data_IF_237934983957
#
_entry.id   IF_237934983957
#
_cell.length_a   1.000
_cell.length_b   1.000
_cell.length_c   1.000
_cell.angle_alpha   90.00
_cell.angle_beta   90.00
_cell.angle_gamma   90.00
#
_symmetry.space_group_name_H-M   'P 1'
#
loop_
_entity.id
_entity.type
_entity.pdbx_description
1 polymer ?
#
# COMPACT_ATOMS: atom_id res chain seq x y z
N UNK A 1 -15.68 18.25 0.68
CA UNK A 1 -14.45 18.49 1.59
C UNK A 1 -13.64 16.95 1.57
N UNK A 2 -12.48 16.63 0.99
CA UNK A 2 -11.07 15.61 1.07
C UNK A 2 -10.58 15.96 2.18
N UNK A 3 -11.02 15.03 3.41
CA UNK A 3 -9.92 14.79 4.54
C UNK A 3 -9.39 13.71 4.12
N UNK A 4 -8.76 13.56 2.98
CA UNK A 4 -7.68 12.04 3.15
C UNK A 4 -6.18 12.27 2.83
N UNK A 5 -5.18 11.84 3.15
CA UNK A 5 -4.11 11.53 3.22
C UNK A 5 -4.00 11.94 1.45
N UNK A 6 -3.39 12.52 0.83
CA UNK A 6 -2.52 11.75 -0.80
C UNK A 6 -1.92 10.52 -1.03
N UNK A 7 -2.50 10.28 -2.51
CA UNK A 7 -1.95 9.09 -2.34
C UNK A 7 -0.28 8.65 -2.10
N UNK A 8 0.33 10.03 -2.90
CA UNK A 8 2.04 10.47 -2.93
C UNK A 8 2.35 10.39 -1.08
N UNK A 9 1.57 10.89 0.03
CA UNK A 9 1.86 10.58 1.16
C UNK A 9 1.21 9.74 1.91
N UNK A 10 0.38 8.65 1.24
CA UNK A 10 0.29 7.37 2.14
C UNK A 10 1.38 6.11 1.55
N UNK A 11 2.29 6.60 0.08
CA UNK A 11 3.05 5.77 -0.41
C UNK A 11 4.10 5.91 0.69
N UNK A 12 4.95 7.42 0.91
CA UNK A 12 5.64 7.57 1.87
C UNK A 12 5.68 7.32 3.08
N UNK A 13 4.12 7.15 3.51
CA UNK A 13 3.88 6.91 5.43
C UNK A 13 4.26 5.26 5.35
N UNK A 14 3.92 4.65 3.82
CA UNK A 14 4.24 3.03 3.60
C UNK A 14 5.94 2.96 3.82
N UNK A 15 6.44 3.55 3.23
CA UNK A 15 7.93 3.24 2.87
C UNK A 15 8.59 3.67 3.97
N UNK A 16 8.23 4.73 4.91
CA UNK A 16 8.95 5.25 6.27
C UNK A 16 8.32 3.77 7.06
N UNK A 17 7.52 2.92 6.97
CA UNK A 17 6.96 2.12 8.10
C UNK A 17 7.78 1.01 7.91
N UNK A 18 8.31 0.74 5.92
CA UNK A 18 9.01 -0.42 5.64
C UNK A 18 10.33 -0.09 6.50
N UNK A 19 11.04 1.09 6.62
CA UNK A 19 12.32 1.52 7.05
C UNK A 19 12.47 1.76 8.22
N UNK A 20 11.50 1.75 9.00
CA UNK A 20 11.21 1.84 10.53
C UNK A 20 11.71 0.11 10.62
N UNK A 21 10.58 -0.92 10.04
CA UNK A 21 10.87 -2.37 10.03
C UNK A 21 11.74 -2.83 9.59
N UNK A 22 13.12 -2.08 8.57
CA UNK A 22 14.04 -2.87 8.28
C UNK A 22 15.17 -2.73 9.15
N UNK A 23 15.53 -1.26 10.03
CA UNK A 23 15.83 -1.18 11.13
C UNK A 23 16.12 -1.87 12.42
N UNK A 24 14.68 -2.34 12.44
CA UNK A 24 14.81 -3.02 14.09
C UNK A 24 14.66 -4.51 13.23
N UNK A 25 14.70 -5.11 12.16
CA UNK A 25 14.33 -6.44 11.48
C UNK A 25 15.16 -6.12 10.22
N UNK A 26 16.49 -6.34 10.36
CA UNK A 26 17.70 -5.97 8.90
C UNK A 26 17.30 -7.34 8.04
N UNK A 27 16.54 -8.60 8.43
CA UNK A 27 16.31 -9.63 7.83
C UNK A 27 15.35 -9.36 6.98
N UNK A 28 14.60 -8.25 6.93
CA UNK A 28 13.23 -7.73 6.01
C UNK A 28 14.06 -6.84 4.94
N UNK A 29 15.47 -6.40 4.92
CA UNK A 29 16.05 -5.70 3.63
C UNK A 29 16.42 -6.65 2.80
N UNK A 30 16.16 -7.72 2.50
CA UNK A 30 16.17 -8.27 1.34
C UNK A 30 14.70 -8.88 0.95
N UNK A 31 14.80 -8.52 -0.08
CA UNK A 31 13.04 -9.11 -0.65
C UNK A 31 13.05 -10.39 -0.95
N UNK A 32 13.83 -10.97 -0.97
CA UNK A 32 13.85 -12.60 -1.49
C UNK A 32 14.20 -13.36 0.05
N UNK A 33 14.39 -12.71 1.31
CA UNK A 33 14.89 -13.67 2.59
C UNK A 33 13.49 -14.42 3.11
N UNK A 34 12.08 -13.79 3.19
CA UNK A 34 11.14 -14.30 3.61
C UNK A 34 10.35 -14.63 2.34
N UNK A 35 10.87 -15.79 1.51
CA UNK A 35 10.02 -17.18 0.68
C UNK A 35 9.73 -17.89 2.28
N UNK A 36 8.88 -17.50 2.92
CA UNK A 36 8.32 -18.51 3.79
C UNK A 36 7.23 -19.22 2.65
N UNK A 37 7.62 -20.71 1.97
CA UNK A 37 6.51 -21.87 1.71
C UNK A 37 5.13 -21.74 2.61
N UNK A 38 4.79 -20.44 2.58
CA UNK A 38 2.88 -21.33 3.15
C UNK A 38 2.22 -21.24 1.57
N UNK A 39 1.62 -22.21 1.55
CA UNK A 39 0.93 -22.73 0.91
C UNK A 39 0.22 -22.03 0.06
N UNK A 40 -0.30 -21.72 -1.06
CA UNK A 40 -0.47 -20.38 -1.71
C UNK A 40 -1.99 -21.02 -1.67
N UNK A 41 -2.24 -19.53 -1.07
CA UNK A 41 -3.81 -18.96 -0.87
C UNK A 41 -4.12 -18.85 -2.38
N UNK A 42 -5.26 -19.87 -2.57
CA UNK A 42 -6.31 -19.37 -3.71
C UNK A 42 -7.06 -20.76 -3.74
N UNK A 43 -6.47 -22.11 -3.56
CA UNK A 43 -6.85 -23.59 -4.07
C UNK A 43 -7.61 -24.43 -2.83
N UNK A 44 -7.76 -24.71 -1.76
CA UNK A 44 -7.60 -25.16 -0.71
C UNK A 44 -8.41 -24.56 0.14
N UNK A 45 -8.57 -23.41 0.61
CA UNK A 45 -8.94 -22.88 2.02
C UNK A 45 -10.28 -23.03 1.45
N UNK A 46 -10.95 -23.89 2.33
CA UNK A 46 -12.51 -23.39 2.67
C UNK A 46 -13.30 -22.54 3.59
N UNK A 47 -12.14 -21.81 3.64
CA UNK A 47 -12.36 -20.51 4.84
C UNK A 47 -13.66 -20.04 4.14
N UNK A 48 -15.03 -19.48 5.42
CA UNK A 48 -15.53 -18.76 5.12
C UNK A 48 -15.43 -17.56 3.87
N UNK A 49 -15.38 -17.73 2.27
CA UNK A 49 -16.03 -16.97 1.60
C UNK A 49 -16.26 -15.52 2.15
N UNK A 50 -17.11 -15.59 2.68
CA UNK A 50 -18.31 -14.38 3.48
C UNK A 50 -17.37 -13.21 4.48
N UNK A 51 -16.37 -14.11 5.17
CA UNK A 51 -15.32 -13.30 6.16
C UNK A 51 -14.64 -12.58 5.47
N UNK A 52 -14.10 -12.73 3.96
CA UNK A 52 -13.17 -11.87 3.30
C UNK A 52 -13.46 -10.32 3.15
N UNK A 53 -15.04 -10.11 2.79
CA UNK A 53 -14.89 -8.52 1.93
C UNK A 53 -14.89 -7.74 3.51
N UNK A 54 -16.07 -7.96 4.15
CA UNK A 54 -16.50 -7.82 5.69
C UNK A 54 -15.40 -7.16 6.60
N UNK A 55 -14.29 -8.37 6.67
CA UNK A 55 -12.97 -8.13 7.50
C UNK A 55 -11.95 -6.76 6.27
N UNK A 56 -11.90 -7.18 5.21
CA UNK A 56 -11.53 -6.23 4.14
C UNK A 56 -11.84 -4.59 4.59
N UNK A 57 -13.24 -4.71 4.48
CA UNK A 57 -13.72 -2.87 4.46
C UNK A 57 -13.51 -2.71 6.39
N UNK A 58 -13.71 -3.80 7.20
CA UNK A 58 -13.39 -3.36 8.56
C UNK A 58 -11.94 -2.60 8.45
N UNK A 59 -10.73 -3.44 7.76
CA UNK A 59 -9.71 -3.02 7.97
C UNK A 59 -9.59 -1.51 7.26
N UNK A 60 -10.12 -1.35 6.39
CA UNK A 60 -10.31 -0.09 5.58
C UNK A 60 -11.12 1.34 6.05
N UNK A 61 -11.90 0.76 6.88
CA UNK A 61 -12.00 2.03 7.83
C UNK A 61 -11.04 2.29 9.12
N UNK A 62 -10.10 0.70 9.70
CA UNK A 62 -9.27 1.26 10.87
C UNK A 62 -8.14 2.06 10.06
N UNK A 63 -7.98 1.79 8.80
CA UNK A 63 -7.13 2.62 8.22
C UNK A 63 -7.20 3.97 7.88
N UNK A 64 -8.17 4.45 7.40
CA UNK A 64 -9.16 5.90 7.36
C UNK A 64 -8.82 6.40 8.48
N UNK A 65 -9.30 6.15 9.67
CA UNK A 65 -9.67 6.36 11.21
C UNK A 65 -7.75 6.64 11.36
N UNK A 66 -6.88 5.50 11.04
CA UNK A 66 -5.53 6.33 11.38
C UNK A 66 -4.85 7.44 10.27
N UNK A 67 -5.27 7.74 9.05
CA UNK A 67 -5.26 8.64 8.15
C UNK A 67 -5.90 9.74 8.92
N UNK A 68 -6.96 9.80 8.52
CA UNK A 68 -7.89 11.01 9.74
C UNK A 68 -7.24 11.67 11.20
N UNK A 69 -7.01 10.42 11.76
CA UNK A 69 -5.72 11.17 13.07
C UNK A 69 -4.86 11.86 12.88
N UNK A 70 -3.83 10.91 11.60
CA UNK A 70 -2.79 11.75 11.25
C UNK A 70 -3.23 13.36 10.98
N UNK A 71 -4.03 13.12 9.83
CA UNK A 71 -4.25 14.76 9.26
C UNK A 71 -4.65 15.97 10.18
N UNK A 72 -5.06 15.45 11.55
CA UNK A 72 -5.32 16.22 12.84
C UNK A 72 -4.50 16.38 13.68
N UNK A 73 -3.72 15.68 13.85
CA UNK A 73 -2.53 15.47 14.90
C UNK A 73 -0.98 15.42 14.82
N UNK A 74 -0.62 14.92 12.76
CA UNK A 74 0.05 14.57 12.95
C UNK A 74 1.13 13.69 13.17
N UNK A 75 0.52 12.66 13.84
CA UNK A 75 0.86 11.39 14.50
C UNK A 75 0.14 10.23 14.01
N UNK A 76 0.30 9.29 13.48
CA UNK A 76 0.11 8.01 13.29
C UNK A 76 0.31 6.95 14.60
N UNK A 77 -0.53 7.01 14.68
CA UNK A 77 -0.88 5.89 15.98
C UNK A 77 -1.94 4.76 16.30
N UNK A 78 -1.86 3.68 16.13
CA UNK A 78 -2.27 2.17 16.06
C UNK A 78 -3.34 2.50 17.67
N UNK A 79 -4.57 2.24 17.86
CA UNK A 79 -4.89 2.26 19.29
C UNK A 79 -6.10 0.66 19.12
N UNK A 80 -5.69 0.12 20.70
CA UNK A 80 -7.07 -0.65 20.95
C UNK A 80 -6.55 -2.23 20.00
N UNK A 81 -5.61 -2.22 19.91
CA UNK A 81 -4.71 -3.92 19.25
C UNK A 81 -4.20 -4.11 20.49
N UNK A 82 -4.81 -5.29 20.82
CA UNK A 82 -4.08 -6.04 22.07
C UNK A 82 -3.70 -7.59 21.17
N UNK A 83 -2.58 -7.90 21.83
CA UNK A 83 -1.95 -9.34 21.86
C UNK A 83 -2.65 -10.48 22.98
N UNK A 84 -3.63 -11.37 22.12
CA UNK A 84 -4.08 -12.27 23.12
C UNK A 84 -4.40 -13.72 23.04
N UNK A 85 -4.40 -14.76 23.68
CA UNK A 85 -4.65 -16.07 23.55
C UNK A 85 -6.13 -16.17 23.06
N UNK A 86 -6.22 -16.51 21.89
CA UNK A 86 -7.49 -17.14 21.66
C UNK A 86 -7.98 -17.94 21.11
N UNK A 87 -8.84 -18.99 22.09
CA UNK A 87 -9.51 -20.23 21.85
C UNK A 87 -10.35 -20.41 20.99
N UNK A 88 -10.49 -21.22 19.75
CA UNK A 88 -12.35 -21.22 19.11
C UNK A 88 -11.98 -23.09 18.73
N UNK A 89 -13.08 -23.13 18.24
CA UNK A 89 -13.31 -24.75 17.60
C UNK A 89 -13.11 -24.25 16.43
N UNK A 90 -11.63 -25.56 16.02
CA UNK A 90 -11.35 -25.80 14.60
C UNK A 90 -12.79 -26.35 13.60
N UNK A 91 -12.80 -26.41 12.57
CA UNK A 91 -13.56 -27.22 11.61
C UNK A 91 -13.85 -28.74 12.04
N UNK A 92 -12.95 -29.49 12.86
CA UNK A 92 -13.67 -30.86 13.13
C UNK A 92 -14.49 -30.36 14.80
N UNK A 93 -14.31 -29.57 15.45
CA UNK A 93 -14.85 -29.37 16.71
C UNK A 93 -13.94 -28.76 17.92
N UNK A 94 -12.64 -29.56 17.88
CA UNK A 94 -11.53 -29.26 18.56
C UNK A 94 -11.59 -27.55 18.96
N UNK A 95 -10.74 -27.63 20.21
CA UNK A 95 -10.58 -26.22 20.38
C UNK A 95 -9.17 -25.83 20.53
N UNK A 96 -9.00 -25.33 19.47
CA UNK A 96 -7.50 -24.69 19.18
C UNK A 96 -7.18 -23.24 19.47
N UNK A 97 -6.49 -23.28 20.26
CA UNK A 97 -5.54 -21.93 20.87
C UNK A 97 -4.34 -21.17 19.68
N UNK A 98 -4.28 -19.93 19.04
CA UNK A 98 -3.62 -19.40 18.90
C UNK A 98 -3.29 -18.04 19.39
N UNK A 99 -2.32 -17.16 19.06
CA UNK A 99 -2.09 -15.58 20.10
C UNK A 99 -2.44 -15.09 18.37
N UNK A 100 -3.38 -14.24 18.92
CA UNK A 100 -3.79 -13.41 17.81
C UNK A 100 -4.00 -11.64 18.20
N UNK A 101 -3.80 -10.93 17.25
CA UNK A 101 -4.09 -9.80 17.42
C UNK A 101 -6.12 -9.31 17.65
N UNK A 102 -6.24 -8.89 18.46
CA UNK A 102 -7.34 -8.51 18.75
C UNK A 102 -7.78 -6.66 18.70
N UNK A 103 -8.60 -6.27 17.97
CA UNK A 103 -8.52 -5.07 17.73
C UNK A 103 -9.86 -4.38 18.17
N UNK A 104 -10.33 -3.82 19.05
CA UNK A 104 -11.69 -3.15 20.00
C UNK A 104 -12.65 -2.26 18.58
N UNK A 105 -13.46 -2.51 18.62
CA UNK A 105 -14.34 -1.79 17.79
C UNK A 105 -15.49 -1.13 18.89
N UNK A 106 -15.66 -0.26 18.73
CA UNK A 106 -16.52 0.94 20.30
C UNK A 106 -18.28 0.15 19.85
N UNK A 107 -18.87 0.10 18.59
CA UNK A 107 -19.78 -0.37 18.25
C UNK A 107 -20.55 -1.78 17.53
N UNK A 108 -19.33 -2.80 17.44
CA UNK A 108 -19.03 -3.85 16.47
C UNK A 108 -18.15 -4.81 17.34
N UNK A 109 -18.50 -5.89 17.28
CA UNK A 109 -17.26 -6.88 17.43
C UNK A 109 -16.12 -7.01 17.18
N UNK A 110 -15.00 -7.09 18.55
CA UNK A 110 -13.46 -7.16 17.93
C UNK A 110 -12.89 -7.96 16.64
N UNK A 111 -12.15 -7.55 15.70
CA UNK A 111 -11.32 -7.73 14.70
C UNK A 111 -10.58 -9.03 15.30
N UNK A 112 -10.25 -9.95 14.71
CA UNK A 112 -9.67 -11.20 15.41
C UNK A 112 -8.59 -11.48 14.01
N UNK A 113 -7.38 -11.12 14.22
CA UNK A 113 -6.15 -11.53 12.89
C UNK A 113 -5.32 -12.47 13.64
N UNK A 114 -5.20 -13.77 13.34
CA UNK A 114 -4.73 -15.28 13.51
C UNK A 114 -3.54 -15.12 12.72
N UNK A 115 -2.74 -14.69 13.33
CA UNK A 115 -1.73 -14.71 12.26
C UNK A 115 -1.02 -16.02 11.73
N UNK A 116 -1.76 -17.19 12.17
CA UNK A 116 -1.63 -18.94 11.84
C UNK A 116 -2.43 -19.23 10.54
N UNK A 117 -3.55 -18.39 10.37
CA UNK A 117 -4.68 -18.33 9.51
C UNK A 117 -3.89 -17.62 7.99
N UNK A 118 -4.08 -18.20 7.03
CA UNK A 118 -3.92 -17.58 5.66
C UNK A 118 -4.21 -16.25 5.13
N UNK A 119 -6.20 -16.33 5.57
CA UNK A 119 -6.50 -15.36 5.09
C UNK A 119 -6.03 -13.93 5.54
N UNK A 120 -5.27 -13.46 6.46
CA UNK A 120 -4.33 -12.31 6.95
C UNK A 120 -3.45 -11.82 6.09
N UNK A 121 -2.81 -12.67 5.26
CA UNK A 121 -1.50 -12.55 4.12
C UNK A 121 -2.38 -12.45 3.16
N UNK A 122 -3.48 -13.30 2.39
CA UNK A 122 -4.34 -13.55 1.46
C UNK A 122 -5.06 -12.56 1.00
N UNK A 123 -5.32 -11.81 2.25
CA UNK A 123 -7.02 -10.81 1.71
C UNK A 123 -6.48 -9.77 0.89
N UNK A 124 -5.14 -9.23 0.87
CA UNK A 124 -4.72 -7.80 -0.30
C UNK A 124 -5.08 -8.41 -1.38
N UNK A 125 -4.70 -9.76 -1.67
CA UNK A 125 -4.51 -10.24 -3.05
C UNK A 125 -5.39 -10.53 -3.59
N UNK A 126 -6.78 -11.57 -2.46
CA UNK A 126 -8.01 -11.70 -2.41
C UNK A 126 -8.87 -10.65 -2.65
N UNK A 127 -8.90 -9.43 -2.70
CA UNK A 127 -9.49 -8.38 -3.30
C UNK A 127 -8.80 -7.21 -4.54
N UNK A 128 -8.52 -7.86 -5.33
CA UNK A 128 -7.55 -7.01 -6.32
C UNK A 128 -8.73 -5.98 -7.38
N UNK A 129 -9.68 -5.86 -7.16
CA UNK A 129 -10.42 -4.84 -7.69
C UNK A 129 -10.83 -3.77 -6.79
N UNK A 130 -10.66 -3.80 -5.48
CA UNK A 130 -10.39 -2.68 -4.30
C UNK A 130 -9.63 -1.60 -4.92
N UNK A 131 -9.82 -0.41 -4.54
CA UNK A 131 -8.89 0.74 -4.72
C UNK A 131 -7.67 0.47 -4.42
N UNK A 132 -6.54 0.92 -5.68
CA UNK A 132 -4.75 1.05 -4.98
C UNK A 132 -4.65 1.24 -3.76
N UNK A 133 -5.53 2.44 -3.02
CA UNK A 133 -5.23 3.14 -2.08
C UNK A 133 -5.58 1.84 -0.69
N UNK A 134 -6.87 2.21 -0.69
CA UNK A 134 -7.77 1.00 0.40
C UNK A 134 -6.51 -0.22 0.27
N UNK A 135 -5.91 -0.83 -0.63
CA UNK A 135 -4.65 -1.94 -0.71
C UNK A 135 -3.53 -1.75 0.09
N UNK A 136 -3.51 -0.70 -0.32
CA UNK A 136 -2.24 -0.07 0.56
C UNK A 136 -2.67 0.24 2.07
N UNK A 137 -3.69 0.98 2.08
CA UNK A 137 -3.98 1.20 3.65
C UNK A 137 -3.87 -0.20 4.64
N UNK A 138 -4.88 -0.88 4.13
CA UNK A 138 -4.84 -2.09 4.74
C UNK A 138 -3.49 -2.92 4.55
N UNK A 139 -3.15 -3.09 3.88
CA UNK A 139 -2.05 -3.86 3.90
C UNK A 139 -0.42 -2.95 5.08
N UNK A 140 -0.42 -1.54 5.04
CA UNK A 140 0.05 -0.84 5.72
C UNK A 140 -0.21 -1.40 7.24
N UNK A 141 -1.70 -1.20 7.59
CA UNK A 141 -2.30 -1.53 8.65
C UNK A 141 -1.84 -2.83 9.59
N UNK A 142 -2.24 -3.76 8.56
CA UNK A 142 -1.62 -5.31 8.62
C UNK A 142 -0.25 -5.44 9.15
N UNK A 143 0.74 -4.76 8.43
CA UNK A 143 2.15 -4.67 9.04
C UNK A 143 2.45 -3.72 9.86
N UNK A 144 1.82 -2.78 10.50
CA UNK A 144 1.91 -2.25 12.10
C UNK A 144 1.27 -2.86 12.69
N UNK A 145 0.09 -3.73 12.88
CA UNK A 145 -0.18 -4.54 13.62
C UNK A 145 0.68 -6.01 14.08
N UNK A 146 1.43 -6.37 13.39
CA UNK A 146 2.01 -7.62 13.12
C UNK A 146 3.78 -7.21 13.35
N UNK A 147 4.06 -6.54 13.01
CA UNK A 147 5.27 -5.30 13.42
C UNK A 147 5.81 -5.50 14.59
N UNK A 148 4.31 -5.16 15.72
CA UNK A 148 4.63 -5.37 17.09
C UNK A 148 4.47 -6.90 17.66
N UNK A 149 3.86 -7.35 16.91
CA UNK A 149 3.76 -8.68 17.50
C UNK A 149 4.73 -9.64 17.19
N UNK A 150 5.89 -9.22 16.82
CA UNK A 150 6.98 -9.72 16.54
C UNK A 150 7.54 -10.14 17.75
N UNK A 151 8.24 -11.77 18.42
CA UNK A 151 8.45 -11.89 19.21
C UNK A 151 7.60 -12.74 19.99
N UNK A 152 5.96 -12.22 19.84
CA UNK A 152 5.00 -13.40 20.06
C UNK A 152 4.96 -14.47 19.81
N UNK A 153 4.42 -15.77 20.89
CA UNK A 153 4.45 -17.19 20.10
C UNK A 153 3.54 -16.83 19.22
N UNK A 154 3.91 -17.73 17.84
CA UNK A 154 3.21 -18.18 17.17
C UNK A 154 3.36 -16.61 15.84
N UNK A 155 3.75 -15.87 15.88
CA UNK A 155 4.56 -14.90 14.90
C UNK A 155 6.07 -14.62 14.67
N UNK A 156 6.51 -14.62 13.33
CA UNK A 156 7.80 -14.71 13.22
C UNK A 156 8.52 -13.46 12.17
N UNK A 157 9.68 -13.19 12.08
CA UNK A 157 9.84 -12.20 11.24
C UNK A 157 9.69 -12.81 9.48
N UNK A 158 9.35 -13.85 9.21
CA UNK A 158 9.13 -14.56 8.00
C UNK A 158 8.22 -14.45 7.87
N UNK A 159 7.03 -14.26 8.70
CA UNK A 159 5.40 -14.26 8.53
C UNK A 159 5.23 -12.39 8.29
N UNK A 160 6.43 -11.60 9.32
CA UNK A 160 6.09 -10.52 8.72
C UNK A 160 6.75 -9.75 7.10
N UNK A 161 7.68 -10.58 7.23
CA UNK A 161 8.31 -10.42 5.67
C UNK A 161 7.14 -10.64 4.65
N UNK A 162 6.31 -11.36 4.85
CA UNK A 162 5.26 -11.40 4.01
C UNK A 162 4.25 -10.29 3.45
N UNK A 163 4.16 -9.61 4.66
CA UNK A 163 3.05 -8.60 4.70
C UNK A 163 3.78 -7.58 4.08
N UNK A 164 5.42 -6.97 4.15
CA UNK A 164 6.18 -5.97 3.96
C UNK A 164 6.38 -6.28 2.54
N UNK A 165 6.73 -7.49 2.10
CA UNK A 165 6.59 -8.05 0.51
C UNK A 165 5.45 -7.50 0.05
N UNK A 166 4.07 -8.17 0.28
CA UNK A 166 3.06 -7.34 -0.33
C UNK A 166 2.99 -5.81 -0.03
N UNK A 167 3.50 -5.06 0.56
CA UNK A 167 3.20 -3.72 0.71
C UNK A 167 4.37 -2.71 -0.39
N UNK A 168 5.40 -3.71 -0.52
CA UNK A 168 6.47 -2.92 -1.23
C UNK A 168 5.79 -3.08 -2.87
N UNK A 169 4.87 -4.47 -3.11
CA UNK A 169 5.07 -4.50 -4.36
C UNK A 169 3.71 -3.39 -4.52
N UNK A 170 2.22 -2.92 -3.54
CA UNK A 170 1.31 -2.12 -3.93
C UNK A 170 2.40 -0.81 -4.01
N UNK A 171 3.24 -0.50 -3.43
CA UNK A 171 3.53 0.77 -3.32
C UNK A 171 4.30 0.96 -4.80
N UNK A 172 5.13 0.18 -5.13
CA UNK A 172 5.84 -0.16 -6.70
C UNK A 172 4.54 0.56 -7.81
N UNK A 173 3.40 -0.36 -7.33
CA UNK A 173 2.42 -0.03 -8.27
C UNK A 173 1.50 1.43 -8.23
N UNK A 174 1.51 1.81 -7.37
CA UNK A 174 1.01 3.25 -6.83
C UNK A 174 2.13 4.31 -7.49
N UNK A 175 3.64 3.65 -7.24
CA UNK A 175 4.40 5.18 -8.07
C UNK A 175 4.85 4.87 -9.83
N UNK A 176 4.25 3.38 -10.56
CA UNK A 176 4.04 3.42 -11.99
C UNK A 176 2.89 4.29 -12.27
N UNK A 177 1.73 3.76 -11.16
CA UNK A 177 0.55 4.58 -12.23
C UNK A 177 0.67 5.97 -12.11
N UNK A 178 1.38 6.43 -10.72
CA UNK A 178 1.62 8.42 -10.66
C UNK A 178 2.40 8.58 -11.99
N UNK A 179 3.65 7.71 -12.35
CA UNK A 179 4.45 8.01 -13.58
C UNK A 179 3.87 8.46 -14.99
N UNK A 180 2.75 6.90 -15.17
CA UNK A 180 2.44 6.97 -16.50
C UNK A 180 1.25 7.77 -16.62
N UNK A 181 0.29 8.57 -15.57
CA UNK A 181 -0.23 9.92 -15.74
C UNK A 181 0.61 11.03 -15.83
N UNK A 182 2.02 10.94 -15.03
CA UNK A 182 2.55 12.15 -15.41
C UNK A 182 3.19 12.22 -16.55
N UNK A 183 3.04 11.12 -17.67
CA UNK A 183 3.83 10.94 -18.86
C UNK A 183 2.41 11.23 -20.01
N UNK A 184 1.29 10.91 -19.60
CA UNK A 184 0.24 11.41 -20.15
C UNK A 184 -0.01 12.74 -20.64
N UNK A 185 0.19 13.59 -19.26
CA UNK A 185 -0.21 15.05 -18.93
C UNK A 185 1.19 15.76 -19.77
N UNK A 186 2.27 15.17 -19.22
CA UNK A 186 3.37 15.66 -20.44
C UNK A 186 3.22 15.72 -21.76
N UNK A 187 2.70 14.62 -22.56
CA UNK A 187 2.80 14.64 -23.75
C UNK A 187 1.11 15.64 -24.21
N UNK A 188 0.08 15.47 -23.22
CA UNK A 188 -0.82 16.93 -23.82
C UNK A 188 -0.57 18.17 -23.27
N UNK A 189 0.55 18.07 -22.32
CA UNK A 189 1.17 19.49 -22.54
C UNK A 189 1.77 20.15 -23.75
N UNK A 190 2.20 18.99 -24.56
CA UNK A 190 3.68 19.07 -25.48
C UNK A 190 2.73 19.47 -26.82
N UNK A 191 1.67 18.84 -27.12
CA UNK A 191 0.51 18.69 -28.18
C UNK A 191 -0.06 20.35 -28.12
N UNK A 192 -0.40 20.66 -27.03
CA UNK A 192 -1.02 22.23 -26.83
C UNK A 192 0.29 23.56 -27.10
N UNK A 193 1.64 22.76 -27.46
CA UNK A 193 2.08 23.62 -27.74
C UNK A 193 2.88 23.98 -29.11
N UNK A 194 1.65 24.27 -30.22
CA UNK A 194 2.04 24.84 -31.27
C UNK A 194 2.83 26.23 -31.44
N UNK A 195 4.48 25.66 -31.63
CA UNK A 195 4.78 26.85 -31.68
C UNK A 195 4.70 27.75 -32.60
N UNK A 196 3.92 28.84 -32.17
CA UNK A 196 4.13 29.87 -32.83
C UNK A 196 5.16 29.92 -33.73
N UNK A 197 5.04 30.79 -35.19
CA UNK A 197 6.20 30.55 -35.76
C UNK A 197 7.55 31.29 -35.87
N UNK A 198 8.41 30.98 -35.77
CA UNK A 198 9.70 31.70 -35.44
C UNK A 198 9.82 32.59 -36.78
N UNK A 199 9.54 33.81 -36.96
CA UNK A 199 9.33 34.61 -38.12
C UNK A 199 11.00 35.06 -38.06
N UNK A 200 12.02 34.12 -38.99
CA UNK A 200 13.28 34.27 -38.99
C UNK A 200 13.23 35.33 -39.98
N UNK A 201 13.76 36.38 -40.41
CA UNK A 201 13.66 37.40 -41.43
C UNK A 201 14.37 37.11 -42.41
N UNK A 202 14.47 36.87 -43.66
CA UNK A 202 15.34 36.16 -44.84
C UNK A 202 16.38 37.26 -45.28
N UNK A 203 17.63 37.09 -44.86
CA UNK A 203 18.64 37.63 -45.53
C UNK A 203 19.15 37.18 -46.77
N UNK A 204 18.79 37.92 -47.54
CA UNK A 204 19.12 37.85 -49.12
C UNK A 204 19.41 39.25 -49.36
N UNK A 205 20.79 39.25 -49.66
CA UNK A 205 21.31 40.04 -50.87
C UNK A 205 21.69 38.65 -52.01
N UNK A 206 21.71 39.17 -53.15
CA UNK A 206 22.75 39.80 -53.97
C UNK A 206 22.31 40.69 -55.42
N UNK A 207 22.69 41.90 -55.20
CA UNK A 207 23.31 42.46 -56.21
C UNK A 207 22.94 42.96 -57.84
N UNK A 208 23.52 44.25 -58.36
CA UNK A 208 23.65 44.84 -59.23
C UNK A 208 22.22 45.70 -60.18
N UNK A 209 22.34 46.81 -60.52
CA UNK A 209 22.70 47.34 -61.49
C UNK A 209 22.70 48.51 -61.73
N UNK A 210 23.60 49.77 -61.94
CA UNK A 210 24.19 50.99 -62.65
C UNK A 210 23.39 52.07 -63.05
N UNK A 211 23.70 53.06 -62.74
CA UNK A 211 24.20 54.56 -63.24
C UNK A 211 25.07 55.35 -63.29
N UNK A 212 25.93 55.77 -63.53
CA UNK A 212 27.10 56.97 -63.77
C UNK A 212 26.52 58.53 -63.39
N UNK A 213 26.63 59.23 -62.78
CA UNK A 213 27.15 60.59 -63.42
C UNK A 213 27.98 61.65 -62.25
N UNK A 214 28.67 62.02 -62.46
CA UNK A 214 29.13 63.35 -62.18
C UNK A 214 30.26 63.15 -61.47
#
# INVERSE_FOLDING_TARGET
MGYGVSMERLVLTADDLIDYLVSVHPELADPRYVDLDLEPYGKAVKESWVEFPLMFDDLVDRARCIEAQYAKTSYMVERGVDYCCVSRPNRDGDIVSSMCAVIAKDDSPAIILDPNRPIVYGLVRANPERPLRDLIGVQSYLVRVFGDAVGVPGFTVGRLGQLVGTLRELVRLARLDEGDKAGDRAEHSADGAEAGPEHVPPIHEPNTTRREAA
#
